data_IF_773532076412
#
_entry.id   IF_773532076412
#
_cell.length_a   1.000
_cell.length_b   1.000
_cell.length_c   1.000
_cell.angle_alpha   90.00
_cell.angle_beta   90.00
_cell.angle_gamma   90.00
#
_symmetry.space_group_name_H-M   'P 1'
#
loop_
_entity.id
_entity.type
_entity.pdbx_description
1 polymer ?
#
# COMPACT_ATOMS: atom_id res chain seq x y z
N UNK A 1 19.79 -34.99 2.57
CA UNK A 1 20.05 -33.29 2.40
C UNK A 1 18.76 -32.65 2.75
N UNK A 2 18.77 -31.69 3.18
CA UNK A 2 17.42 -30.75 2.74
C UNK A 2 18.19 -29.53 2.52
N UNK A 3 18.09 -28.11 1.62
CA UNK A 3 18.04 -26.90 1.20
C UNK A 3 16.97 -26.01 1.31
N UNK A 4 17.35 -25.36 2.47
CA UNK A 4 16.58 -23.74 2.80
C UNK A 4 17.46 -22.79 1.88
N UNK A 5 16.43 -21.86 0.92
CA UNK A 5 16.81 -20.97 0.36
C UNK A 5 15.96 -19.69 0.49
N UNK A 6 16.58 -18.99 1.41
CA UNK A 6 15.77 -17.92 1.70
C UNK A 6 16.31 -16.49 0.50
N UNK A 7 15.10 -16.48 -0.26
CA UNK A 7 15.00 -15.13 -0.99
C UNK A 7 14.40 -13.87 -0.58
N UNK A 8 15.82 -12.98 -1.31
CA UNK A 8 15.41 -11.06 -0.82
C UNK A 8 14.89 -10.81 -2.28
N UNK A 9 13.33 -9.95 -2.77
CA UNK A 9 13.49 -9.52 -3.75
C UNK A 9 13.76 -8.05 -3.62
N UNK A 10 14.23 -7.34 -4.86
CA UNK A 10 14.43 -6.20 -5.37
C UNK A 10 13.90 -6.01 -6.71
N UNK A 11 13.14 -5.39 -6.79
CA UNK A 11 12.29 -5.17 -8.06
C UNK A 11 13.56 -4.30 -9.12
N UNK A 12 13.94 -4.43 -10.29
CA UNK A 12 14.44 -3.39 -11.35
C UNK A 12 13.98 -2.55 -11.49
N UNK A 13 14.65 -1.16 -11.80
CA UNK A 13 14.53 0.14 -12.36
C UNK A 13 12.86 -0.14 -13.39
N UNK A 14 13.29 -0.91 -14.40
CA UNK A 14 12.10 -1.25 -15.69
C UNK A 14 10.83 -1.27 -15.20
N UNK A 15 10.86 -1.82 -13.74
CA UNK A 15 9.60 -3.61 -13.24
C UNK A 15 9.06 -1.50 -12.73
N UNK A 16 9.75 -1.09 -11.61
CA UNK A 16 9.31 0.26 -11.42
C UNK A 16 8.73 1.60 -12.19
N UNK A 17 9.53 1.90 -13.08
CA UNK A 17 9.13 2.77 -14.04
C UNK A 17 7.93 2.35 -14.56
N UNK A 18 8.09 0.87 -15.09
CA UNK A 18 6.96 0.68 -16.08
C UNK A 18 5.64 0.65 -15.14
N UNK A 19 5.32 0.00 -14.13
CA UNK A 19 4.13 -0.12 -13.05
C UNK A 19 3.82 1.00 -12.90
N UNK A 20 4.55 1.75 -12.52
CA UNK A 20 4.28 3.61 -11.92
C UNK A 20 3.66 4.16 -13.23
N UNK A 21 4.39 4.32 -14.45
CA UNK A 21 3.12 4.75 -15.56
C UNK A 21 2.26 4.46 -15.50
N UNK A 22 2.39 2.91 -15.75
CA UNK A 22 0.75 1.99 -16.21
C UNK A 22 -0.40 2.64 -14.59
N UNK A 23 0.35 2.63 -13.68
CA UNK A 23 -0.71 3.37 -12.63
C UNK A 23 -1.01 4.85 -12.91
N UNK A 24 0.11 5.14 -13.35
CA UNK A 24 -0.13 7.12 -13.48
C UNK A 24 -1.11 7.41 -14.69
N UNK A 25 -1.42 6.36 -15.23
CA UNK A 25 -2.15 6.46 -16.59
C UNK A 25 -3.78 6.47 -16.09
N UNK A 26 -4.04 5.56 -14.98
CA UNK A 26 -5.22 5.83 -14.31
C UNK A 26 -5.91 7.06 -14.12
N UNK A 27 -5.06 8.00 -13.77
CA UNK A 27 -5.09 9.19 -13.30
C UNK A 27 -5.33 10.45 -14.55
N UNK A 28 -5.35 9.77 -15.56
CA UNK A 28 -5.46 10.92 -16.86
C UNK A 28 -6.60 9.99 -17.42
N UNK A 29 -7.03 11.55 -17.63
CA UNK A 29 -8.55 11.20 -18.53
C UNK A 29 -8.51 10.56 -19.85
N UNK A 30 -8.86 9.06 -20.32
CA UNK A 30 -8.86 8.52 -21.27
C UNK A 30 -9.41 9.28 -22.36
N UNK A 31 -10.19 10.52 -22.51
CA UNK A 31 -10.66 11.47 -24.08
C UNK A 31 -9.45 12.28 -24.40
N UNK A 32 -8.56 12.91 -23.14
CA UNK A 32 -7.84 13.84 -23.13
C UNK A 32 -6.77 13.57 -24.54
N UNK A 33 -6.60 14.47 -25.06
CA UNK A 33 -5.70 14.28 -26.50
C UNK A 33 -5.25 15.76 -26.40
N UNK A 34 -3.72 15.60 -27.00
CA UNK A 34 -2.34 16.42 -27.38
C UNK A 34 -3.42 17.55 -28.27
N UNK A 35 -3.18 18.84 -27.78
CA UNK A 35 -3.96 19.48 -28.93
C UNK A 35 -2.99 21.10 -29.31
N UNK A 36 -3.28 21.76 -29.92
CA UNK A 36 -2.41 23.36 -30.29
C UNK A 36 -3.33 24.12 -31.08
N UNK A 37 -4.45 24.51 -30.31
CA UNK A 37 -5.17 25.45 -30.38
C UNK A 37 -4.24 26.85 -31.10
N UNK A 38 -3.55 27.15 -30.29
CA UNK A 38 -2.68 27.93 -30.49
C UNK A 38 -1.91 27.87 -31.84
N UNK A 39 -1.79 26.88 -31.98
CA UNK A 39 -0.36 27.04 -33.35
C UNK A 39 -0.60 27.78 -34.33
N UNK A 40 0.07 28.55 -34.61
CA UNK A 40 0.76 29.48 -35.67
C UNK A 40 1.55 29.03 -36.65
N UNK A 41 1.25 29.88 -38.17
CA UNK A 41 2.13 28.75 -39.13
C UNK A 41 3.83 29.18 -38.92
N UNK A 42 4.15 27.55 -39.36
CA UNK A 42 5.50 27.40 -39.57
C UNK A 42 5.97 27.57 -40.37
N UNK A 43 7.83 28.15 -40.06
CA UNK A 43 8.41 28.51 -41.75
C UNK A 43 9.10 26.74 -42.00
N UNK A 44 9.24 26.01 -41.25
CA UNK A 44 9.87 24.65 -41.51
C UNK A 44 8.98 23.61 -40.70
N UNK A 45 8.08 23.20 -41.83
CA UNK A 45 7.15 21.97 -41.25
C UNK A 45 7.51 20.77 -40.78
N UNK A 46 8.30 20.74 -40.79
CA UNK A 46 9.45 19.40 -40.26
C UNK A 46 9.83 19.57 -39.13
N UNK A 47 9.95 20.92 -38.76
CA UNK A 47 10.50 21.32 -37.53
C UNK A 47 9.38 20.97 -36.27
N UNK A 48 9.92 20.09 -35.28
CA UNK A 48 9.26 20.22 -33.98
C UNK A 48 9.63 20.91 -33.20
N UNK A 49 8.98 22.10 -32.89
CA UNK A 49 8.54 23.15 -32.13
C UNK A 49 8.85 22.71 -30.83
N UNK A 50 9.32 23.75 -29.83
CA UNK A 50 9.81 24.08 -28.81
C UNK A 50 8.97 24.07 -27.92
N UNK A 51 7.65 24.88 -28.31
CA UNK A 51 6.27 24.56 -27.48
C UNK A 51 5.37 23.51 -28.07
N UNK A 52 5.57 22.62 -28.65
CA UNK A 52 4.86 21.64 -28.88
C UNK A 52 5.71 20.12 -28.32
N UNK A 53 7.33 20.35 -27.92
CA UNK A 53 8.12 19.51 -26.96
C UNK A 53 7.58 19.94 -25.49
N UNK A 54 7.35 21.32 -24.78
CA UNK A 54 7.40 21.39 -23.51
C UNK A 54 5.82 20.92 -23.47
N UNK A 55 5.06 21.11 -24.43
CA UNK A 55 3.27 20.69 -23.83
C UNK A 55 3.95 19.20 -23.66
N UNK A 56 4.55 18.34 -24.24
CA UNK A 56 4.83 16.87 -24.02
C UNK A 56 5.77 16.48 -22.93
N UNK A 57 6.60 17.21 -22.22
CA UNK A 57 7.51 17.33 -21.50
C UNK A 57 7.01 17.89 -19.91
N UNK A 58 5.63 18.32 -20.37
CA UNK A 58 5.33 19.19 -18.84
C UNK A 58 4.15 18.14 -18.80
N UNK A 59 3.69 16.97 -19.73
CA UNK A 59 2.85 16.36 -19.17
C UNK A 59 3.09 15.12 -18.69
N UNK A 60 4.32 14.54 -19.34
CA UNK A 60 5.32 13.25 -18.61
C UNK A 60 5.84 13.70 -17.22
N UNK A 61 6.19 14.81 -16.89
CA UNK A 61 6.63 15.38 -15.84
C UNK A 61 5.51 15.58 -14.67
N UNK A 62 4.17 16.23 -15.40
CA UNK A 62 3.23 16.05 -14.71
C UNK A 62 2.50 15.03 -13.89
N UNK A 63 2.60 13.65 -14.74
CA UNK A 63 2.20 12.41 -14.19
C UNK A 63 3.65 12.13 -12.83
N UNK A 64 4.54 13.03 -12.49
CA UNK A 64 5.30 11.87 -11.11
C UNK A 64 5.89 13.60 -10.37
N UNK A 65 4.37 14.22 -10.48
CA UNK A 65 4.76 15.38 -9.70
C UNK A 65 4.73 15.74 -7.86
N UNK A 66 4.21 14.43 -7.58
CA UNK A 66 3.57 14.14 -6.48
C UNK A 66 4.22 12.77 -5.49
N UNK A 67 5.03 13.20 -5.07
CA UNK A 67 6.33 12.47 -4.01
C UNK A 67 5.09 11.43 -3.05
N UNK A 68 3.91 12.47 -2.48
CA UNK A 68 2.81 11.79 -1.79
C UNK A 68 2.46 10.32 -2.30
N UNK A 69 2.04 10.63 -3.72
CA UNK A 69 0.78 9.84 -5.07
C UNK A 69 2.48 8.35 -5.04
N UNK A 70 3.73 9.21 -5.39
CA UNK A 70 4.58 7.85 -5.76
C UNK A 70 4.83 7.20 -4.50
N UNK A 71 5.25 7.36 -3.25
CA UNK A 71 5.44 6.66 -1.73
C UNK A 71 4.29 5.79 -1.68
N UNK A 72 2.82 6.64 -1.56
CA UNK A 72 1.94 5.48 -1.95
C UNK A 72 1.83 4.34 -3.06
N UNK A 73 1.48 4.88 -4.01
CA UNK A 73 1.97 3.65 -5.18
C UNK A 73 3.42 2.63 -4.58
N UNK A 74 4.20 3.14 -4.17
CA UNK A 74 5.52 2.47 -3.82
C UNK A 74 5.52 1.22 -2.91
N UNK A 75 4.56 1.62 -1.61
CA UNK A 75 4.07 0.94 -0.76
C UNK A 75 2.98 -0.06 -1.27
N UNK A 76 2.02 0.14 -2.25
CA UNK A 76 1.22 -1.14 -2.75
C UNK A 76 1.75 -1.81 -3.50
N UNK A 77 2.74 -1.43 -4.39
CA UNK A 77 3.66 -2.18 -5.20
C UNK A 77 4.51 -3.06 -4.84
N UNK A 78 4.95 -2.65 -3.69
CA UNK A 78 5.94 -3.64 -2.92
C UNK A 78 5.00 -4.93 -2.03
N UNK A 79 4.11 -4.45 -1.58
CA UNK A 79 3.31 -5.33 -0.66
C UNK A 79 2.12 -6.42 -1.18
N UNK A 80 2.17 -5.95 -3.16
CA UNK A 80 1.26 -7.34 -3.47
C UNK A 80 1.81 -8.49 -3.41
N UNK A 81 0.97 -9.40 -3.07
CA UNK A 81 1.61 -10.57 -3.35
C UNK A 81 1.75 -11.36 -4.40
N UNK A 82 1.97 -12.22 -4.73
CA UNK A 82 2.33 -12.75 -6.11
C UNK A 82 0.93 -13.30 -6.31
N UNK A 83 0.72 -13.18 -7.99
CA UNK A 83 -0.26 -13.64 -8.41
C UNK A 83 -1.15 -14.84 -8.20
N UNK A 84 -0.18 -16.06 -7.73
CA UNK A 84 -1.13 -17.12 -7.07
C UNK A 84 -1.06 -17.35 -5.93
N UNK A 85 -0.63 -16.54 -5.19
CA UNK A 85 -1.04 -16.06 -3.39
C UNK A 85 -1.84 -14.87 -3.01
N UNK A 86 -3.15 -15.37 -2.14
CA UNK A 86 -4.18 -14.65 -2.53
C UNK A 86 -4.34 -15.47 -0.49
N UNK A 87 -5.14 -13.94 0.32
CA UNK A 87 -5.28 -14.00 1.55
C UNK A 87 -6.36 -14.93 1.34
N UNK A 88 -6.53 -16.08 3.09
CA UNK A 88 -7.96 -16.86 2.76
C UNK A 88 -8.22 -16.21 4.48
N UNK A 89 -9.18 -15.54 4.35
CA UNK A 89 -10.23 -15.08 4.71
C UNK A 89 -10.45 -15.89 5.87
N UNK A 90 -11.09 -16.11 7.01
CA UNK A 90 -11.48 -17.10 8.03
C UNK A 90 -13.06 -17.44 7.68
N UNK A 91 -13.38 -18.68 7.66
CA UNK A 91 -14.77 -19.29 7.69
C UNK A 91 -16.32 -18.46 8.05
N UNK A 92 -15.59 -18.29 9.65
CA UNK A 92 -16.43 -16.87 10.05
C UNK A 92 -15.57 -15.91 10.25
N UNK A 93 -16.17 -14.65 9.80
CA UNK A 93 -15.97 -13.46 10.18
C UNK A 93 -15.61 -13.51 11.84
N UNK A 94 -14.63 -12.92 12.14
CA UNK A 94 -14.09 -12.18 13.59
C UNK A 94 -14.88 -10.99 13.91
N UNK A 95 -15.65 -10.38 14.98
CA UNK A 95 -16.31 -9.80 15.31
C UNK A 95 -15.04 -8.76 16.27
N UNK A 96 -15.53 -7.40 16.51
CA UNK A 96 -14.68 -7.29 17.38
C UNK A 96 -14.76 -7.19 18.77
N UNK A 97 -15.76 -7.52 19.14
CA UNK A 97 -15.89 -7.93 20.43
C UNK A 97 -15.54 -9.23 20.79
N UNK A 98 -15.56 -10.64 19.95
CA UNK A 98 -14.57 -11.85 19.93
C UNK A 98 -13.22 -11.50 19.60
N UNK A 99 -12.62 -10.60 19.06
CA UNK A 99 -10.73 -10.33 18.87
C UNK A 99 -10.88 -9.70 20.53
N UNK A 100 -11.70 -8.50 21.04
CA UNK A 100 -11.08 -7.96 22.40
C UNK A 100 -10.93 -9.24 23.47
N UNK A 101 -12.11 -10.07 23.22
CA UNK A 101 -12.25 -11.15 24.27
C UNK A 101 -11.19 -11.71 24.01
N UNK A 102 -10.70 -12.19 22.93
CA UNK A 102 -9.86 -13.14 22.66
C UNK A 102 -7.86 -12.92 22.73
N UNK A 103 -7.89 -11.32 22.86
CA UNK A 103 -6.60 -10.95 22.97
C UNK A 103 -6.73 -10.46 24.91
N UNK A 104 -7.50 -10.56 25.33
CA UNK A 104 -7.70 -10.20 26.92
C UNK A 104 -7.82 -11.76 27.30
N UNK A 105 -8.02 -12.39 26.70
CA UNK A 105 -7.68 -13.93 27.23
C UNK A 105 -5.98 -14.58 26.80
N UNK A 106 -5.19 -13.89 26.55
CA UNK A 106 -3.60 -13.51 25.97
C UNK A 106 -3.91 -14.08 24.63
N UNK A 107 -4.12 -14.30 23.98
CA UNK A 107 -4.19 -14.60 22.65
C UNK A 107 -3.62 -13.70 21.44
N UNK A 108 -2.28 -13.83 20.76
CA UNK A 108 -2.06 -12.77 20.62
C UNK A 108 -2.52 -13.19 19.19
N UNK A 109 -1.89 -12.33 18.23
CA UNK A 109 -1.82 -12.20 16.72
C UNK A 109 -0.60 -12.88 15.93
N UNK A 110 -0.88 -13.33 14.74
CA UNK A 110 0.49 -13.26 13.97
C UNK A 110 0.42 -13.30 12.54
N UNK A 111 0.74 -12.56 11.27
CA UNK A 111 0.81 -12.44 10.09
C UNK A 111 0.06 -14.00 9.68
N UNK A 112 -0.59 -13.47 8.55
CA UNK A 112 -0.98 -14.39 7.41
C UNK A 112 0.25 -15.07 6.39
N UNK A 113 -0.17 -16.02 6.10
CA UNK A 113 1.07 -17.07 5.38
C UNK A 113 1.75 -16.01 3.63
N UNK A 114 0.98 -15.45 3.37
CA UNK A 114 1.02 -14.63 2.06
C UNK A 114 0.72 -13.06 2.84
N UNK A 115 0.49 -12.56 4.01
CA UNK A 115 0.28 -11.24 4.58
C UNK A 115 1.70 -10.26 4.11
N UNK A 116 1.68 -9.50 3.27
CA UNK A 116 2.98 -8.26 3.17
C UNK A 116 2.95 -7.14 3.25
N UNK A 117 2.70 -6.88 4.79
CA UNK A 117 2.48 -5.45 5.35
C UNK A 117 3.88 -4.55 5.57
N UNK A 118 3.33 -3.59 5.12
CA UNK A 118 4.61 -2.19 5.50
C UNK A 118 3.43 -0.55 5.82
N UNK A 119 4.81 -0.02 6.04
CA UNK A 119 4.20 1.29 6.53
C UNK A 119 4.84 2.63 6.05
N UNK A 120 4.27 3.60 5.96
CA UNK A 120 5.13 5.08 6.02
C UNK A 120 4.50 5.87 6.98
N UNK A 121 5.65 6.66 8.08
CA UNK A 121 4.83 7.52 8.83
C UNK A 121 5.43 8.81 8.04
N UNK A 122 4.12 9.69 8.33
CA UNK A 122 4.30 10.79 7.94
C UNK A 122 4.51 12.16 8.55
N UNK A 123 5.25 13.33 8.47
CA UNK A 123 5.33 14.74 9.01
C UNK A 123 4.44 14.89 10.28
N UNK A 124 2.87 14.78 9.76
CA UNK A 124 1.93 15.49 10.52
C UNK A 124 1.70 14.57 11.74
N UNK A 125 2.22 13.33 11.87
CA UNK A 125 2.45 12.08 12.49
C UNK A 125 1.15 11.24 12.15
N UNK A 126 0.74 11.38 11.49
CA UNK A 126 -0.71 10.56 10.49
C UNK A 126 0.10 9.12 10.03
N UNK A 127 0.19 8.26 9.43
CA UNK A 127 0.53 6.90 8.81
C UNK A 127 0.00 6.32 7.68
N UNK A 128 0.61 5.51 6.73
CA UNK A 128 -0.26 5.42 6.07
C UNK A 128 0.33 3.50 5.83
N UNK A 129 -0.60 2.26 6.45
CA UNK A 129 -0.16 1.07 6.48
C UNK A 129 -0.68 0.54 5.16
N UNK A 130 0.34 0.06 4.68
CA UNK A 130 0.14 -0.91 3.21
C UNK A 130 0.04 -1.98 3.79
N UNK A 131 -0.93 -3.22 3.05
CA UNK A 131 -1.27 -4.54 3.26
C UNK A 131 -1.71 -4.96 2.24
N UNK A 132 -0.64 -5.94 1.80
CA UNK A 132 -1.39 -6.68 0.42
C UNK A 132 -1.61 -5.80 -1.02
N UNK A 133 -0.78 -4.58 -0.91
CA UNK A 133 -1.34 -3.84 -2.51
C UNK A 133 -2.40 -2.60 -1.80
N UNK A 134 -3.53 -2.71 -0.57
CA UNK A 134 -3.94 -2.05 -0.11
C UNK A 134 -3.75 -0.77 0.54
N UNK A 135 -4.35 0.35 0.95
CA UNK A 135 -2.90 1.66 1.02
C UNK A 135 -4.59 1.86 2.11
N UNK A 136 -4.05 2.14 3.55
CA UNK A 136 -4.81 2.76 4.88
C UNK A 136 -4.47 3.75 5.32
N UNK A 137 -5.12 5.20 5.38
CA UNK A 137 -4.52 5.83 6.12
C UNK A 137 -4.91 6.07 7.29
N UNK A 138 -4.34 5.96 8.43
CA UNK A 138 -4.09 6.30 9.30
C UNK A 138 -3.57 7.81 10.11
N UNK A 139 -5.10 8.15 10.66
CA UNK A 139 -5.11 9.41 11.62
C UNK A 139 -3.63 9.35 12.81
N UNK A 140 -3.42 10.65 13.44
CA UNK A 140 -2.30 10.76 14.07
C UNK A 140 -2.66 10.03 15.53
N UNK A 141 -3.50 10.15 15.44
CA UNK A 141 -4.12 9.37 17.40
C UNK A 141 -3.98 7.72 16.93
N UNK A 142 -4.08 7.12 15.40
CA UNK A 142 -4.03 5.93 15.06
C UNK A 142 -3.05 5.36 14.96
N UNK A 143 -1.74 6.60 14.11
CA UNK A 143 -0.54 6.23 13.38
C UNK A 143 0.08 5.13 14.24
N UNK A 144 0.29 4.87 15.62
CA UNK A 144 0.79 3.93 16.56
C UNK A 144 0.46 2.56 16.00
N UNK A 145 -0.35 2.27 15.40
CA UNK A 145 -1.16 1.09 15.10
C UNK A 145 -0.26 0.49 14.12
N UNK A 146 0.37 1.53 13.43
CA UNK A 146 1.06 0.55 12.05
C UNK A 146 2.24 0.16 12.39
N UNK A 147 3.46 0.35 13.27
CA UNK A 147 4.55 -0.04 13.54
C UNK A 147 4.06 -1.67 14.47
N UNK A 148 3.01 -1.20 15.20
CA UNK A 148 2.45 -2.42 15.88
C UNK A 148 2.44 -3.77 15.18
N UNK A 149 1.72 -3.57 14.13
CA UNK A 149 0.67 -4.91 13.25
C UNK A 149 2.16 -5.07 12.28
N UNK A 150 3.09 -4.47 11.84
CA UNK A 150 4.37 -4.62 11.25
C UNK A 150 5.26 -5.02 11.59
N UNK A 151 5.81 -5.07 12.82
CA UNK A 151 7.10 -5.00 13.19
C UNK A 151 7.57 -6.60 13.36
N UNK A 152 6.41 -7.10 14.12
CA UNK A 152 6.58 -8.89 14.44
C UNK A 152 5.76 -10.01 13.47
N UNK A 153 5.85 -10.60 13.16
CA UNK A 153 5.44 -12.04 12.30
C UNK A 153 4.47 -12.62 13.44
N UNK A 154 5.02 -12.79 14.78
CA UNK A 154 3.78 -13.09 16.04
C UNK A 154 4.06 -11.93 16.46
N UNK A 155 2.25 -11.09 16.86
CA UNK A 155 2.00 -9.96 17.69
C UNK A 155 1.54 -10.55 18.80
N UNK A 156 2.51 -10.39 20.43
CA UNK A 156 1.62 -10.73 21.74
C UNK A 156 1.17 -10.29 21.72
N UNK A 157 -0.01 -10.91 22.84
CA UNK A 157 -1.22 -10.04 23.59
C UNK A 157 -1.07 -9.11 24.36
N UNK A 158 -0.25 -8.89 25.08
CA UNK A 158 0.48 -7.98 25.99
C UNK A 158 0.61 -6.66 25.09
N UNK A 159 1.52 -6.86 24.04
CA UNK A 159 1.64 -5.81 23.47
C UNK A 159 0.19 -5.27 22.22
N UNK A 160 -0.76 -6.10 22.40
CA UNK A 160 -1.95 -5.39 22.27
C UNK A 160 -3.47 -4.87 22.97
N UNK A 161 -3.37 -5.83 24.05
CA UNK A 161 -3.91 -5.33 25.33
C UNK A 161 -3.95 -4.16 25.35
N UNK A 162 -3.25 -3.44 25.77
CA UNK A 162 -3.28 -2.23 26.15
C UNK A 162 -4.05 -0.98 25.23
N UNK A 163 -4.26 -1.38 24.15
CA UNK A 163 -4.88 -0.74 23.04
C UNK A 163 -6.55 -1.27 22.75
N UNK A 164 -6.81 -2.10 23.70
CA UNK A 164 -8.71 -2.32 23.12
C UNK A 164 -9.54 -2.05 23.41
N UNK A 165 -9.06 -0.93 24.45
CA UNK A 165 -10.13 -0.04 24.20
C UNK A 165 -10.55 1.40 23.35
N UNK A 166 -9.36 1.11 22.29
CA UNK A 166 -9.41 2.40 21.39
C UNK A 166 -10.15 1.54 19.87
N UNK A 167 -11.73 2.20 19.91
CA UNK A 167 -12.52 1.15 19.63
C UNK A 167 -12.22 1.50 17.36
N UNK A 168 -11.32 2.55 17.04
CA UNK A 168 -10.49 3.02 15.64
C UNK A 168 -9.04 1.24 15.30
N UNK A 169 -8.47 1.69 16.65
CA UNK A 169 -7.47 0.18 16.57
C UNK A 169 -8.45 -1.02 16.82
N UNK A 170 -9.20 -1.46 17.09
CA UNK A 170 -10.36 -3.39 17.43
C UNK A 170 -10.32 -2.84 15.84
N UNK A 171 -11.24 -1.91 14.98
CA UNK A 171 -11.38 -1.69 13.62
C UNK A 171 -10.69 -2.46 12.75
N UNK A 172 -9.22 -1.70 12.64
CA UNK A 172 -8.40 -1.97 11.93
C UNK A 172 -8.08 -3.64 11.96
N UNK A 173 -8.09 -3.87 13.27
CA UNK A 173 -7.32 -5.59 13.68
C UNK A 173 -8.35 -6.70 12.99
N UNK A 174 -9.89 -5.97 13.39
CA UNK A 174 -10.75 -6.86 12.90
C UNK A 174 -10.82 -6.71 11.17
N UNK A 175 -10.69 -5.91 10.46
CA UNK A 175 -10.32 -5.80 9.21
C UNK A 175 -9.17 -6.68 8.61
N UNK A 176 -8.17 -6.71 9.11
CA UNK A 176 -6.77 -6.95 8.83
C UNK A 176 -7.27 -8.66 9.35
N UNK A 177 -7.95 -9.16 10.45
CA UNK A 177 -8.59 -10.27 10.39
C UNK A 177 -9.32 -11.11 9.36
N UNK A 178 -10.18 -10.41 9.16
CA UNK A 178 -11.07 -10.83 8.55
C UNK A 178 -10.70 -10.51 7.00
N UNK A 179 -9.25 -9.98 6.44
CA UNK A 179 -8.97 -9.72 5.41
C UNK A 179 -8.19 -11.37 5.09
N UNK A 180 -7.88 -12.03 5.80
CA UNK A 180 -6.66 -13.06 6.20
C UNK A 180 -5.75 -12.89 6.35
N UNK A 181 -5.11 -11.30 6.82
CA UNK A 181 -3.88 -10.86 6.75
C UNK A 181 -3.05 -11.08 7.81
N UNK A 182 -3.89 -10.71 9.08
CA UNK A 182 -3.43 -11.44 10.40
C UNK A 182 -4.62 -12.48 10.79
N UNK A 183 -3.94 -13.20 11.86
CA UNK A 183 -4.36 -14.55 12.20
C UNK A 183 -4.56 -14.66 13.66
N UNK A 184 -5.89 -15.01 14.86
CA UNK A 184 -4.94 -15.58 16.00
C UNK A 184 -4.59 -16.27 16.03
N UNK A 185 -3.48 -16.57 17.03
CA UNK A 185 -2.41 -17.74 17.17
C UNK A 185 -3.17 -19.02 18.08
N UNK A 186 -3.21 -19.74 17.12
CA UNK A 186 -3.91 -20.90 18.32
C UNK A 186 -2.84 -21.46 19.15
N UNK A 187 -3.52 -21.66 20.42
CA UNK A 187 -2.90 -21.81 21.74
C UNK A 187 -1.90 -23.47 21.06
#
# INVERSE_FOLDING_TARGET
CMTYSVGFRAPRHQDLVANFLQHAVETIDPDARYSDPDLTPIDHPGELHDSAREKVRDLLRGLVRDDASIDRWFGQYLTRPDRDREAVPPETPVSEAELVEALRAGRGLRQGPVARLAFIEHDDGSATLFANGDATSLAPDLAYAAPLVTGREQIPADALTPHVEDDAFVALLASLVNDGLLELNVT
#
